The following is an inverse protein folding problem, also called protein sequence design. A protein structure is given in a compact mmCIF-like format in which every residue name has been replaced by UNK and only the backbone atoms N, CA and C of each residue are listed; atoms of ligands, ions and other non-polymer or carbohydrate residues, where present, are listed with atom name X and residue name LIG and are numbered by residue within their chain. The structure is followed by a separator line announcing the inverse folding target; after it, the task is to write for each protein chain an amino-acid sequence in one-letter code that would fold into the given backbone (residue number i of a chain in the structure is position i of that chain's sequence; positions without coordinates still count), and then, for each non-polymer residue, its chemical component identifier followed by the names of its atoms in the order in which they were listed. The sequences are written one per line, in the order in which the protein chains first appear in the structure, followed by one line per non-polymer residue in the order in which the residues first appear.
data_IF_810561724801
#
_entry.id   IF_810561724801
#
_cell.length_a   1.000
_cell.length_b   1.000
_cell.length_c   1.000
_cell.angle_alpha   90.00
_cell.angle_beta   90.00
_cell.angle_gamma   90.00
#
_symmetry.space_group_name_H-M   'P 1'
#
loop_
_entity.id
_entity.type
_entity.pdbx_description
1 polymer ?
#
# COMPACT_ATOMS: atom_id res chain seq x y z
N UNK A 1 -8.15 -7.01 -22.83
CA UNK A 1 -9.27 -5.91 -21.74
C UNK A 1 -8.27 -5.20 -20.35
N UNK A 2 -7.58 -4.20 -20.82
CA UNK A 2 -6.63 -3.63 -19.85
C UNK A 2 -7.68 -2.57 -18.67
N UNK A 3 -8.15 -3.43 -17.56
CA UNK A 3 -8.75 -2.98 -16.76
C UNK A 3 -8.60 -1.66 -16.73
N UNK A 4 -9.72 -0.72 -16.56
CA UNK A 4 -9.71 0.45 -16.13
C UNK A 4 -9.74 0.95 -14.91
N UNK A 5 -8.72 0.10 -14.19
CA UNK A 5 -8.96 0.32 -12.65
C UNK A 5 -8.42 1.23 -12.15
N UNK A 6 -9.15 2.10 -11.36
CA UNK A 6 -9.23 3.11 -10.37
C UNK A 6 -8.67 3.15 -9.28
N UNK A 7 -7.31 3.29 -8.48
CA UNK A 7 -7.35 3.04 -7.13
C UNK A 7 -8.26 3.87 -6.32
N UNK A 8 -9.11 3.04 -5.29
CA UNK A 8 -10.19 3.60 -4.24
C UNK A 8 -9.10 4.34 -3.08
N UNK A 9 -9.75 5.20 -2.54
CA UNK A 9 -9.07 5.91 -1.37
C UNK A 9 -8.74 5.16 -0.08
N UNK A 10 -7.84 4.83 0.21
CA UNK A 10 -7.71 3.28 1.41
C UNK A 10 -7.74 2.62 1.18
N UNK A 11 -7.77 2.35 -0.18
CA UNK A 11 -7.49 0.58 -0.76
C UNK A 11 -5.99 0.36 -0.17
N UNK A 12 -5.80 -0.76 0.33
CA UNK A 12 -4.31 -1.38 0.15
C UNK A 12 -3.86 -1.84 -1.07
N UNK A 13 -2.75 -1.61 -0.98
CA UNK A 13 -1.34 -2.18 -2.40
C UNK A 13 -0.32 -2.13 -1.81
N UNK A 14 0.49 -3.17 -2.56
CA UNK A 14 1.60 -3.83 -2.21
C UNK A 14 2.03 -3.22 -3.17
N UNK A 15 3.32 -2.43 -2.88
CA UNK A 15 4.39 -1.88 -3.73
C UNK A 15 5.10 -3.22 -3.92
N UNK A 16 5.70 -3.90 -5.04
CA UNK A 16 5.57 -4.82 -5.75
C UNK A 16 7.93 -4.92 -5.50
N UNK A 17 8.00 -3.65 -5.87
CA UNK A 17 9.51 -3.56 -6.00
C UNK A 17 10.31 -2.72 -4.53
N UNK A 18 9.35 -2.45 -3.88
CA UNK A 18 9.97 -2.56 -2.46
C UNK A 18 9.49 -3.31 -1.20
N UNK A 19 8.58 -4.27 -1.77
CA UNK A 19 7.96 -5.58 -1.40
C UNK A 19 7.18 -4.71 0.21
N UNK A 20 6.80 -3.79 -0.04
CA UNK A 20 5.69 -3.03 0.80
C UNK A 20 4.40 -2.72 0.36
N UNK A 21 3.92 -2.93 1.74
CA UNK A 21 2.53 -2.27 2.22
C UNK A 21 1.78 -0.88 2.36
N UNK A 22 1.36 -0.03 1.32
CA UNK A 22 0.72 0.92 1.83
C UNK A 22 -0.58 1.32 1.65
N UNK A 23 -1.49 2.40 1.87
CA UNK A 23 -2.41 2.62 1.39
C UNK A 23 -2.77 4.28 0.72
N UNK A 24 -3.79 3.75 -0.51
CA UNK A 24 -3.79 4.88 -1.14
C UNK A 24 -4.42 6.31 -0.71
N UNK A 25 -3.64 7.15 -0.75
CA UNK A 25 -3.69 8.46 -0.56
C UNK A 25 -4.08 9.64 -1.26
N UNK A 26 -4.01 9.17 -2.30
CA UNK A 26 -3.80 10.35 -3.83
C UNK A 26 -3.78 9.28 -5.24
N UNK A 27 -4.34 9.46 -5.90
CA UNK A 27 -4.43 9.19 -7.21
C UNK A 27 -4.13 9.91 -8.58
N UNK A 28 -3.56 10.78 -9.21
CA UNK A 28 -3.01 11.31 -9.97
C UNK A 28 -3.71 11.25 -11.20
N UNK A 29 -4.85 11.17 -12.49
CA UNK A 29 -5.77 10.51 -12.83
C UNK A 29 -4.99 10.93 -14.41
N UNK A 30 -4.49 12.09 -14.68
CA UNK A 30 -3.43 12.44 -15.87
C UNK A 30 -2.21 11.41 -16.13
N UNK A 31 -1.54 11.12 -15.13
CA UNK A 31 -0.01 10.75 -15.02
C UNK A 31 -0.22 9.27 -14.43
N UNK A 32 -1.64 8.68 -14.37
CA UNK A 32 -1.87 7.42 -13.32
C UNK A 32 -0.53 6.83 -12.17
N UNK A 33 -0.48 8.23 -11.71
CA UNK A 33 0.45 7.70 -10.50
C UNK A 33 -0.28 7.94 -8.99
N UNK A 34 -0.16 6.85 -8.21
CA UNK A 34 -0.58 6.67 -7.02
C UNK A 34 0.64 7.46 -6.03
N UNK A 35 -0.72 7.71 -5.12
CA UNK A 35 0.51 8.23 -3.33
C UNK A 35 0.15 7.30 -2.40
N UNK A 36 1.27 6.56 -1.60
CA UNK A 36 0.81 5.82 -1.06
C UNK A 36 1.67 5.98 0.50
N UNK A 37 0.57 5.93 1.61
CA UNK A 37 1.12 5.86 2.65
C UNK A 37 1.18 5.04 3.18
N UNK A 38 2.03 4.60 4.87
CA UNK A 38 2.34 3.39 5.82
C UNK A 38 1.23 3.14 6.35
N UNK A 39 0.91 2.19 6.53
CA UNK A 39 -0.29 1.28 7.65
C UNK A 39 -0.45 2.07 9.05
N UNK A 40 0.95 1.80 9.13
CA UNK A 40 1.29 2.79 11.13
C UNK A 40 1.48 4.16 10.62
N UNK A 41 0.95 4.71 10.10
CA UNK A 41 1.35 6.25 9.76
C UNK A 41 3.19 6.64 9.16
N UNK A 42 3.41 7.86 9.16
CA UNK A 42 4.74 7.81 8.11
C UNK A 42 4.65 8.54 7.24
N UNK A 43 5.85 9.07 6.37
CA UNK A 43 6.14 9.65 5.13
C UNK A 43 5.15 8.68 3.95
N UNK A 44 5.07 9.89 3.28
CA UNK A 44 4.13 9.21 2.21
C UNK A 44 5.34 8.63 0.73
N UNK A 45 4.48 7.87 -0.03
CA UNK A 45 5.91 7.24 -1.75
C UNK A 45 4.95 7.25 -2.46
N UNK A 46 5.92 7.49 -4.09
CA UNK A 46 4.77 7.27 -5.55
C UNK A 46 5.27 5.77 -5.75
N UNK A 47 4.93 4.15 -5.54
CA UNK A 47 5.48 3.64 -5.58
C UNK A 47 5.58 3.52 -7.79
N UNK A 48 6.60 2.64 -8.54
CA UNK A 48 6.95 2.39 -9.64
C UNK A 48 6.03 1.07 -10.52
N UNK A 49 6.40 0.32 -9.60
CA UNK A 49 5.35 -1.20 -9.46
C UNK A 49 4.85 -1.41 -8.70
N UNK A 50 3.64 -1.51 -8.51
CA UNK A 50 2.27 -1.98 -7.92
C UNK A 50 1.27 -2.84 -8.34
N UNK A 51 0.51 -3.38 -7.46
CA UNK A 51 -0.97 -4.37 -7.82
C UNK A 51 -1.99 -3.69 -6.34
N UNK A 52 -3.04 -4.28 -6.39
CA UNK A 52 -3.55 -4.46 -5.31
C UNK A 52 -3.31 -5.92 -4.49
N UNK A 53 -3.60 -5.17 -3.16
CA UNK A 53 -3.36 -6.47 -2.58
C UNK A 53 -4.56 -7.68 -2.58
N UNK A 54 -4.54 -8.65 -2.65
CA UNK A 54 -5.18 -9.89 -2.08
C UNK A 54 -5.51 -10.17 -0.77
N UNK A 55 -6.59 -10.73 -0.65
CA UNK A 55 -6.71 -10.88 0.85
C UNK A 55 -5.90 -11.77 1.70
N UNK A 56 -4.39 -12.78 0.76
CA UNK A 56 -3.72 -13.06 1.76
C UNK A 56 -2.79 -12.01 1.76
N UNK A 57 -2.38 -11.03 0.76
CA UNK A 57 -1.49 -9.64 1.54
C UNK A 57 -2.27 -9.28 2.14
N UNK A 58 -3.74 -8.71 2.94
CA UNK A 58 -4.49 -8.44 4.06
C UNK A 58 -3.49 -8.74 5.10
N UNK A 59 -3.61 -10.35 5.24
CA UNK A 59 -3.39 -10.99 5.97
C UNK A 59 -1.87 -10.51 6.34
N UNK A 60 -1.14 -10.57 5.64
CA UNK A 60 0.73 -10.39 5.76
C UNK A 60 0.92 -8.99 6.16
N UNK A 61 0.08 -8.14 6.03
CA UNK A 61 0.41 -6.59 5.96
C UNK A 61 -0.11 -6.70 8.12
N UNK A 62 -1.13 -7.28 7.89
CA UNK A 62 -1.90 -7.15 9.51
C UNK A 62 -0.32 -7.80 10.41
N UNK A 63 -0.43 -8.86 9.78
CA UNK A 63 0.97 -9.61 10.81
C UNK A 63 2.09 -8.88 10.91
N UNK A 64 2.17 -8.38 9.23
CA UNK A 64 3.64 -7.04 9.66
C UNK A 64 3.40 -6.03 10.29
N UNK A 65 2.63 -5.62 11.26
CA UNK A 65 2.06 -4.22 11.59
C UNK A 65 2.58 -4.95 12.76
N UNK A 66 1.54 -5.94 13.20
CA UNK A 66 1.93 -5.89 14.84
C UNK A 66 3.08 -6.12 15.22
N UNK A 67 3.90 -7.24 14.44
CA UNK A 67 5.16 -7.55 14.63
C UNK A 67 5.94 -6.16 14.74
N UNK A 68 5.53 -5.38 14.13
CA UNK A 68 6.60 -3.96 14.44
C UNK A 68 5.99 -3.74 15.70
N UNK A 69 4.70 -3.41 16.08
CA UNK A 69 4.30 -2.90 17.03
C UNK A 69 4.69 -3.76 18.59
N UNK A 70 4.96 -4.77 18.45
CA UNK A 70 5.75 -5.95 19.25
C UNK A 70 7.09 -5.32 19.16
N UNK A 71 8.06 -5.01 18.31
CA UNK A 71 9.21 -4.78 18.49
C UNK A 71 9.22 -3.32 19.18
N UNK A 72 8.66 -2.33 19.20
CA UNK A 72 8.78 -1.04 19.55
C UNK A 72 8.37 -0.92 20.97
N UNK A 73 7.74 -1.94 21.97
CA UNK A 73 7.46 -1.67 23.27
C UNK A 73 8.51 -2.97 24.16
N UNK A 74 9.69 -3.43 23.87
CA UNK A 74 10.43 -3.36 24.47
C UNK A 74 11.95 -2.60 24.56
#
# INVERSE_FOLDING_TARGET
MVDDWIPQPLELILDTELDRFGVVVGWDQDTRQITLRPLGGGRTWRPTRYRRATTTDKLRARVSELNREGRRGW
#
